data_IF_634628779608
#
_entry.id   IF_634628779608
#
_cell.length_a   1.000
_cell.length_b   1.000
_cell.length_c   1.000
_cell.angle_alpha   90.00
_cell.angle_beta   90.00
_cell.angle_gamma   90.00
#
_symmetry.space_group_name_H-M   'P 1'
#
loop_
_entity.id
_entity.type
_entity.pdbx_description
1 polymer ?
#
# COMPACT_ATOMS: atom_id res chain seq x y z
N UNK A 1 -48.19 -56.71 45.23
CA UNK A 1 -47.16 -55.86 45.94
C UNK A 1 -46.23 -55.27 44.54
N UNK A 2 -46.37 -53.74 44.60
CA UNK A 2 -45.54 -52.89 44.07
C UNK A 2 -45.37 -52.76 42.73
N UNK A 3 -46.45 -52.22 41.74
CA UNK A 3 -45.97 -51.07 40.37
C UNK A 3 -45.69 -49.74 41.16
N UNK A 4 -44.93 -49.06 41.75
CA UNK A 4 -44.78 -48.06 41.85
C UNK A 4 -43.69 -47.10 40.95
N UNK A 5 -44.37 -46.02 40.58
CA UNK A 5 -43.73 -45.37 39.64
C UNK A 5 -43.41 -45.58 37.94
N UNK A 6 -44.36 -45.36 37.18
CA UNK A 6 -44.55 -45.07 35.58
C UNK A 6 -44.29 -43.59 35.88
N UNK A 7 -42.50 -43.00 35.88
CA UNK A 7 -42.69 -41.68 35.23
C UNK A 7 -43.07 -41.20 33.55
N UNK A 8 -44.15 -40.42 33.55
CA UNK A 8 -44.53 -40.28 32.56
C UNK A 8 -43.42 -39.18 32.45
N UNK A 9 -42.45 -38.94 31.25
CA UNK A 9 -41.57 -38.40 30.65
C UNK A 9 -42.14 -36.97 29.95
N UNK A 10 -42.94 -35.97 30.15
CA UNK A 10 -43.60 -35.23 29.99
C UNK A 10 -42.91 -34.62 28.65
N UNK A 11 -43.02 -34.36 27.49
CA UNK A 11 -41.92 -33.81 26.26
C UNK A 11 -41.56 -32.78 27.04
N UNK A 12 -40.20 -32.62 26.53
CA UNK A 12 -39.74 -31.47 26.81
C UNK A 12 -40.23 -30.10 25.78
N UNK A 13 -40.17 -29.07 27.11
CA UNK A 13 -40.63 -27.58 26.48
C UNK A 13 -39.54 -27.12 25.77
N UNK A 14 -39.52 -26.66 24.81
CA UNK A 14 -38.91 -26.19 23.83
C UNK A 14 -38.22 -24.59 23.65
N UNK A 15 -39.82 -24.10 24.70
CA UNK A 15 -39.94 -22.75 24.30
C UNK A 15 -38.94 -22.26 25.34
N UNK A 16 -38.20 -22.43 26.30
CA UNK A 16 -37.43 -21.75 26.62
C UNK A 16 -35.81 -21.74 26.02
N UNK A 17 -35.86 -22.91 25.41
CA UNK A 17 -34.66 -22.69 24.85
C UNK A 17 -34.26 -22.60 23.32
N UNK A 18 -35.59 -21.98 22.90
CA UNK A 18 -35.84 -21.03 21.70
C UNK A 18 -35.94 -19.77 21.90
N UNK A 19 -35.79 -19.26 23.55
CA UNK A 19 -36.00 -18.22 23.71
C UNK A 19 -34.39 -17.39 23.94
N UNK A 20 -33.90 -18.38 24.52
CA UNK A 20 -32.30 -18.36 24.54
C UNK A 20 -31.46 -18.03 23.86
N UNK A 21 -31.89 -19.33 22.71
CA UNK A 21 -31.05 -18.78 21.27
C UNK A 21 -31.42 -17.41 20.48
N UNK A 22 -32.72 -17.04 20.49
CA UNK A 22 -33.05 -15.46 20.06
C UNK A 22 -32.65 -14.56 21.25
N UNK A 23 -32.68 -14.81 22.59
CA UNK A 23 -32.01 -13.71 23.12
C UNK A 23 -30.09 -13.81 23.08
N UNK A 24 -29.84 -14.78 22.78
CA UNK A 24 -27.95 -14.72 22.60
C UNK A 24 -27.97 -14.02 20.95
N UNK A 25 -28.79 -14.70 19.98
CA UNK A 25 -28.60 -13.61 18.95
C UNK A 25 -29.10 -12.21 18.70
N UNK A 26 -29.79 -11.36 19.71
CA UNK A 26 -30.01 -10.51 19.95
C UNK A 26 -28.93 -9.75 20.64
N UNK A 27 -28.06 -10.30 21.39
CA UNK A 27 -26.94 -9.90 22.31
C UNK A 27 -25.73 -9.45 20.91
N UNK A 28 -25.35 -10.81 20.52
CA UNK A 28 -24.38 -11.05 19.48
C UNK A 28 -24.11 -9.76 18.39
N UNK A 29 -25.53 -9.84 17.57
CA UNK A 29 -25.34 -9.38 16.42
C UNK A 29 -24.82 -7.77 16.53
N UNK A 30 -25.46 -6.76 17.37
CA UNK A 30 -24.78 -5.48 17.98
C UNK A 30 -22.99 -5.81 18.43
N UNK A 31 -23.31 -6.66 19.14
CA UNK A 31 -21.82 -7.14 19.38
C UNK A 31 -20.68 -6.98 18.37
N UNK A 32 -21.14 -7.85 17.56
CA UNK A 32 -20.24 -8.31 16.34
C UNK A 32 -20.37 -6.71 15.15
N UNK A 33 -21.59 -6.35 15.35
CA UNK A 33 -21.78 -4.85 14.38
C UNK A 33 -20.30 -3.89 15.01
N UNK A 34 -20.39 -3.43 16.56
CA UNK A 34 -19.59 -2.69 17.05
C UNK A 34 -18.31 -3.28 16.91
N UNK A 35 -18.24 -4.42 17.00
CA UNK A 35 -16.86 -5.21 16.97
C UNK A 35 -15.97 -5.06 15.57
N UNK A 36 -16.86 -5.25 14.51
CA UNK A 36 -16.49 -5.14 13.09
C UNK A 36 -16.46 -3.48 12.85
N UNK A 37 -15.60 -2.68 13.35
CA UNK A 37 -14.82 -1.84 13.29
C UNK A 37 -14.29 -1.99 11.83
N UNK A 38 -14.76 -1.29 10.64
CA UNK A 38 -13.58 -1.05 9.50
C UNK A 38 -12.68 -0.93 10.04
N UNK A 39 -11.73 -1.13 10.56
CA UNK A 39 -10.57 -1.54 10.39
C UNK A 39 -9.52 -1.47 9.28
N UNK A 40 -9.67 -0.22 9.29
CA UNK A 40 -8.67 0.38 7.82
C UNK A 40 -8.39 -0.94 6.29
N UNK A 41 -9.18 -1.36 5.85
CA UNK A 41 -9.34 -1.45 4.40
C UNK A 41 -9.13 -0.61 3.69
N UNK A 42 -8.13 0.52 4.32
CA UNK A 42 -7.19 1.21 3.17
C UNK A 42 -6.78 0.42 2.30
N UNK A 43 -7.38 0.26 0.95
CA UNK A 43 -6.95 -0.60 0.27
C UNK A 43 -6.36 0.52 -0.61
N UNK A 44 -4.79 0.17 -0.40
CA UNK A 44 -3.59 0.75 -0.90
C UNK A 44 -4.13 0.85 -2.44
N UNK A 45 -4.17 1.41 -3.20
CA UNK A 45 -4.20 1.84 -4.50
C UNK A 45 -2.72 1.25 -5.04
N UNK A 46 -2.63 -0.11 -5.08
CA UNK A 46 -1.31 -0.97 -5.48
C UNK A 46 -0.97 -1.22 -6.33
N UNK A 47 -0.57 -0.21 -8.04
CA UNK A 47 -0.36 -1.23 -9.28
C UNK A 47 0.86 -1.81 -9.11
N UNK A 48 0.71 -2.96 -9.05
CA UNK A 48 1.63 -3.89 -9.21
C UNK A 48 1.69 -4.66 -10.54
N UNK A 49 3.00 -3.99 -11.25
CA UNK A 49 3.62 -4.11 -12.44
C UNK A 49 4.15 -4.94 -12.63
N UNK A 50 3.89 -5.83 -13.09
CA UNK A 50 5.13 -7.36 -13.79
C UNK A 50 5.89 -6.42 -14.88
N UNK A 51 7.57 -7.14 -14.87
CA UNK A 51 8.70 -6.81 -15.36
C UNK A 51 8.19 -6.95 -16.77
N UNK A 52 8.49 -5.88 -17.95
CA UNK A 52 7.62 -6.20 -19.00
C UNK A 52 6.22 -5.19 -19.26
N UNK A 53 5.00 -5.00 -18.07
CA UNK A 53 3.77 -4.87 -18.18
C UNK A 53 4.04 -3.32 -18.37
N UNK A 54 3.75 -2.66 -19.54
CA UNK A 54 3.17 -1.20 -19.82
C UNK A 54 2.47 -0.63 -19.11
N UNK A 55 2.78 -0.01 -18.39
CA UNK A 55 1.97 1.36 -17.43
C UNK A 55 1.71 2.14 -18.10
N UNK A 56 0.36 2.83 -18.43
CA UNK A 56 -0.09 3.68 -18.53
C UNK A 56 0.84 4.99 -18.81
N UNK A 57 0.78 5.59 -20.10
CA UNK A 57 1.90 6.39 -20.30
C UNK A 57 1.40 7.96 -19.29
N UNK A 58 2.65 8.35 -18.67
CA UNK A 58 2.20 9.79 -17.85
C UNK A 58 2.16 10.61 -18.49
N UNK A 59 1.61 11.36 -18.38
CA UNK A 59 1.77 13.02 -19.43
C UNK A 59 2.99 13.38 -19.47
N UNK A 60 3.28 14.06 -20.49
CA UNK A 60 4.50 14.67 -20.58
C UNK A 60 4.65 16.13 -19.63
N UNK A 61 5.45 15.69 -18.77
CA UNK A 61 6.30 16.26 -17.67
C UNK A 61 7.21 16.74 -17.26
N UNK A 62 8.36 17.45 -16.84
CA UNK A 62 9.74 17.63 -16.56
C UNK A 62 10.58 16.85 -16.32
N UNK A 63 9.79 15.77 -15.60
CA UNK A 63 10.89 14.59 -15.26
C UNK A 63 9.91 13.44 -15.49
N UNK A 64 10.70 12.56 -16.80
CA UNK A 64 10.65 11.41 -17.53
C UNK A 64 10.45 10.25 -16.85
N UNK A 65 11.27 9.90 -16.10
CA UNK A 65 11.64 8.78 -15.19
C UNK A 65 11.50 9.26 -13.82
N UNK A 66 10.91 7.88 -12.91
CA UNK A 66 11.13 8.04 -11.53
C UNK A 66 11.66 7.01 -11.05
N UNK A 67 12.57 6.70 -10.32
CA UNK A 67 12.53 5.14 -9.79
C UNK A 67 13.64 4.99 -8.63
N UNK A 68 13.17 4.31 -7.28
CA UNK A 68 13.58 4.65 -6.39
C UNK A 68 13.92 3.11 -5.97
N UNK A 69 15.30 2.89 -6.14
CA UNK A 69 15.81 1.35 -5.68
C UNK A 69 16.56 1.19 -4.69
N UNK A 70 16.18 0.29 -3.95
CA UNK A 70 16.58 0.34 -2.46
C UNK A 70 18.09 -0.86 -2.56
N UNK A 71 19.04 -0.17 -1.90
CA UNK A 71 19.76 -0.66 -1.16
C UNK A 71 20.66 -0.94 -0.38
N UNK A 72 21.91 -1.95 0.38
CA UNK A 72 21.93 -2.28 1.43
C UNK A 72 22.25 -1.40 2.49
N UNK A 73 22.49 -0.25 2.08
CA UNK A 73 23.29 0.99 2.89
C UNK A 73 22.39 1.85 2.87
N UNK A 74 21.02 1.92 2.31
CA UNK A 74 20.17 3.05 1.91
C UNK A 74 19.20 3.03 0.89
N UNK A 75 18.96 4.18 -0.05
CA UNK A 75 17.92 4.29 -1.29
C UNK A 75 18.88 4.90 -2.42
N UNK A 76 18.77 4.90 -3.63
CA UNK A 76 19.00 5.54 -4.91
C UNK A 76 17.88 5.63 -5.38
N UNK A 77 17.64 7.35 -5.57
CA UNK A 77 16.92 7.68 -6.54
C UNK A 77 17.25 7.76 -8.10
N UNK A 78 16.74 7.21 -9.24
CA UNK A 78 17.29 7.44 -10.41
C UNK A 78 15.89 8.59 -11.23
N UNK A 79 16.04 9.76 -11.32
CA UNK A 79 15.11 10.58 -11.66
C UNK A 79 15.53 11.32 -13.05
N UNK A 80 15.60 10.73 -14.10
CA UNK A 80 15.51 11.28 -15.45
C UNK A 80 14.70 12.73 -16.04
N UNK A 81 15.39 13.84 -15.65
CA UNK A 81 14.94 15.31 -15.88
C UNK A 81 15.11 15.70 -17.31
N UNK A 82 14.28 16.38 -17.76
CA UNK A 82 14.22 16.70 -19.36
C UNK A 82 15.01 18.91 -19.25
N UNK A 83 15.95 18.63 -19.54
CA UNK A 83 16.57 20.54 -19.33
C UNK A 83 15.43 20.82 -20.77
N UNK A 84 14.69 21.88 -19.71
CA UNK A 84 14.04 22.43 -20.41
C UNK A 84 14.57 24.21 -20.39
N UNK A 85 15.41 23.90 -21.19
CA UNK A 85 16.39 25.28 -22.40
C UNK A 85 15.27 25.68 -23.23
N UNK A 86 15.24 26.71 -23.40
CA UNK A 86 14.37 27.22 -24.57
C UNK A 86 14.94 26.98 -26.21
N UNK A 87 16.53 26.82 -25.45
CA UNK A 87 17.16 26.61 -27.00
C UNK A 87 17.70 25.16 -27.37
N UNK A 88 17.40 24.35 -26.25
CA UNK A 88 17.74 23.08 -26.94
C UNK A 88 16.44 22.02 -27.50
N UNK A 89 16.73 22.82 -28.80
CA UNK A 89 16.23 21.43 -30.10
C UNK A 89 16.44 20.06 -29.21
N UNK A 90 15.34 19.64 -29.11
CA UNK A 90 15.61 17.85 -28.92
C UNK A 90 16.15 16.95 -28.02
N UNK A 91 15.22 16.51 -26.79
CA UNK A 91 15.63 15.50 -25.84
C UNK A 91 16.95 15.39 -25.15
N UNK A 92 17.64 16.06 -24.55
CA UNK A 92 18.26 16.46 -23.42
C UNK A 92 17.94 15.78 -22.47
N UNK A 93 17.72 15.06 -21.56
CA UNK A 93 16.97 14.47 -20.84
C UNK A 93 18.35 14.16 -19.63
N UNK A 94 18.55 14.54 -18.48
CA UNK A 94 19.53 14.56 -17.78
C UNK A 94 19.05 13.42 -16.67
N UNK A 95 19.91 12.36 -16.59
CA UNK A 95 20.03 11.69 -15.57
C UNK A 95 20.42 11.85 -14.07
N UNK A 96 19.62 12.36 -13.27
CA UNK A 96 20.30 12.42 -12.10
C UNK A 96 20.22 11.20 -11.08
N UNK A 97 21.06 10.79 -10.28
CA UNK A 97 21.38 9.82 -9.86
C UNK A 97 21.51 10.61 -8.20
N UNK A 98 20.81 9.88 -7.17
CA UNK A 98 20.74 10.72 -6.10
C UNK A 98 20.48 9.83 -5.09
N UNK A 99 21.84 9.56 -4.03
CA UNK A 99 21.80 8.53 -3.03
C UNK A 99 20.88 9.48 -1.62
N UNK A 100 20.39 8.66 -1.02
CA UNK A 100 19.84 8.94 0.69
C UNK A 100 19.93 7.69 1.58
N UNK A 101 20.49 7.75 2.20
CA UNK A 101 21.07 7.05 3.74
C UNK A 101 19.79 6.62 4.43
N UNK A 102 18.71 7.48 4.90
CA UNK A 102 18.09 7.23 5.58
C UNK A 102 16.39 7.77 4.83
N UNK A 103 15.46 7.14 5.47
CA UNK A 103 13.74 7.39 4.51
C UNK A 103 14.09 8.85 4.35
N UNK A 104 14.28 10.12 5.65
CA UNK A 104 14.28 11.17 5.85
C UNK A 104 14.89 12.09 4.56
N UNK A 105 16.27 11.41 3.94
CA UNK A 105 16.61 12.32 3.45
C UNK A 105 16.07 11.54 1.98
N UNK A 106 15.97 10.39 1.81
CA UNK A 106 14.53 10.01 0.81
C UNK A 106 13.59 10.49 0.57
N UNK A 107 12.50 11.55 1.66
CA UNK A 107 11.45 12.53 1.89
C UNK A 107 12.30 13.79 1.24
N UNK A 108 13.30 13.90 1.40
CA UNK A 108 13.68 15.49 1.21
C UNK A 108 14.00 15.61 -0.59
N UNK A 109 14.94 14.49 -0.57
CA UNK A 109 15.32 14.51 -2.37
C UNK A 109 13.93 14.39 -2.85
N UNK A 110 12.75 13.22 -2.67
CA UNK A 110 11.09 13.60 -2.95
C UNK A 110 10.83 14.71 -3.34
N UNK A 111 10.82 15.21 -2.09
CA UNK A 111 10.29 16.84 -2.13
C UNK A 111 11.27 17.84 -3.18
N UNK A 112 12.12 17.57 -3.41
CA UNK A 112 12.88 18.31 -4.06
C UNK A 112 12.29 18.12 -5.69
N UNK A 113 12.15 17.02 -5.83
CA UNK A 113 11.72 16.42 -7.24
C UNK A 113 10.29 16.74 -7.35
N UNK A 114 9.11 16.46 -6.23
CA UNK A 114 7.92 17.46 -6.73
C UNK A 114 7.46 18.28 -6.46
N UNK A 115 8.86 19.13 -6.48
CA UNK A 115 8.95 21.01 -6.41
C UNK A 115 9.11 21.04 -8.11
N UNK A 116 10.43 20.22 -8.41
CA UNK A 116 10.27 20.06 -10.16
C UNK A 116 9.03 20.10 -11.03
N UNK A 117 8.34 18.97 -10.41
CA UNK A 117 7.23 18.59 -11.13
C UNK A 117 5.90 18.11 -10.29
N UNK A 118 5.40 19.58 -9.90
CA UNK A 118 4.09 19.68 -8.97
C UNK A 118 3.01 18.60 -9.66
N UNK A 119 2.33 18.12 -10.55
CA UNK A 119 1.68 17.26 -11.66
C UNK A 119 1.88 15.66 -11.27
N UNK A 120 2.91 15.60 -11.26
CA UNK A 120 3.52 13.68 -11.34
C UNK A 120 2.76 13.52 -10.13
N UNK A 121 1.97 12.68 -10.66
CA UNK A 121 1.15 11.66 -8.85
C UNK A 121 1.94 10.21 -8.79
N UNK A 122 2.61 9.67 -10.08
CA UNK A 122 3.51 8.15 -9.63
C UNK A 122 5.13 8.25 -9.77
N UNK A 123 5.10 7.07 -8.51
CA UNK A 123 6.69 7.36 -8.52
C UNK A 123 6.60 5.49 -8.60
N UNK A 124 8.05 4.86 -9.50
CA UNK A 124 8.37 3.52 -9.16
C UNK A 124 9.50 2.88 -8.06
N UNK A 125 8.76 2.10 -7.00
CA UNK A 125 9.82 2.04 -5.82
C UNK A 125 10.05 0.16 -6.09
N UNK A 126 11.21 -0.13 -6.21
CA UNK A 126 11.72 -1.21 -6.62
C UNK A 126 12.50 -1.55 -4.96
N UNK A 127 11.92 -2.47 -4.46
CA UNK A 127 12.51 -3.25 -3.67
C UNK A 127 13.19 -4.26 -3.74
N UNK A 128 14.80 -4.86 -2.56
CA UNK A 128 15.43 -5.68 -3.07
C UNK A 128 15.14 -6.74 -2.44
N UNK A 129 15.93 -7.91 -2.81
CA UNK A 129 15.45 -9.09 -2.59
C UNK A 129 15.52 -9.71 -0.97
N UNK A 130 16.09 -8.85 -0.41
CA UNK A 130 16.07 -9.12 1.30
C UNK A 130 15.08 -7.87 1.70
N UNK A 131 14.52 -7.49 0.90
CA UNK A 131 13.57 -6.37 1.84
C UNK A 131 12.37 -7.04 2.24
N UNK A 132 11.66 -6.56 3.52
CA UNK A 132 10.47 -7.41 4.43
C UNK A 132 9.29 -6.59 3.63
N UNK A 133 8.87 -7.29 4.04
CA UNK A 133 6.88 -6.47 3.39
C UNK A 133 6.51 -5.27 4.29
N UNK A 134 7.14 -5.30 5.78
CA UNK A 134 6.75 -4.35 6.46
C UNK A 134 7.69 -2.92 6.22
N UNK A 135 9.14 -3.28 5.96
CA UNK A 135 9.66 -2.50 5.74
C UNK A 135 9.30 -1.50 3.77
N UNK A 136 8.77 -2.24 2.95
CA UNK A 136 8.12 -1.95 2.00
C UNK A 136 6.77 -1.08 2.08
N UNK A 137 6.09 -0.80 2.92
CA UNK A 137 4.85 -0.60 3.29
C UNK A 137 5.29 0.57 3.95
N UNK A 138 5.97 0.40 5.12
CA UNK A 138 6.77 1.92 5.47
C UNK A 138 7.31 2.99 4.50
N UNK A 139 7.88 2.20 3.11
CA UNK A 139 8.58 2.66 2.59
C UNK A 139 7.54 3.92 1.62
N UNK A 140 6.57 2.50 1.18
CA UNK A 140 5.11 3.15 0.38
C UNK A 140 4.38 4.54 1.21
N UNK A 141 4.61 4.27 2.48
CA UNK A 141 3.47 5.46 3.36
C UNK A 141 4.69 6.65 3.48
N UNK A 142 5.90 6.77 3.01
CA UNK A 142 6.35 7.61 3.48
C UNK A 142 6.86 8.75 1.94
N UNK A 143 7.05 7.69 1.00
CA UNK A 143 6.80 8.15 -0.27
C UNK A 143 5.40 9.31 -0.64
N UNK A 144 4.73 8.74 0.11
CA UNK A 144 2.73 8.89 -0.39
C UNK A 144 2.91 10.48 0.59
N UNK A 145 3.29 10.54 1.49
CA UNK A 145 3.14 11.86 2.46
C UNK A 145 4.55 12.15 3.06
N UNK A 146 4.88 13.17 2.89
CA UNK A 146 6.21 13.90 3.19
C UNK A 146 6.09 15.09 4.32
N UNK A 147 7.04 15.02 4.96
CA UNK A 147 6.70 16.23 5.95
C UNK A 147 6.64 17.86 5.65
N UNK A 148 6.50 18.05 4.08
CA UNK A 148 5.82 19.18 3.66
C UNK A 148 5.05 19.12 3.02
N UNK A 149 3.68 17.84 2.91
CA UNK A 149 2.40 17.47 2.37
C UNK A 149 2.54 16.11 1.77
N UNK A 150 1.86 16.15 0.71
CA UNK A 150 1.88 15.11 -0.49
C UNK A 150 2.50 15.14 -1.21
N UNK A 151 3.22 13.57 -1.43
CA UNK A 151 4.57 13.71 -2.36
C UNK A 151 3.71 13.23 -4.25
N UNK A 152 3.73 11.58 -3.52
CA UNK A 152 3.39 10.82 -4.94
C UNK A 152 2.68 9.86 -4.48
N UNK A 153 1.12 9.99 -4.61
CA UNK A 153 -0.20 9.60 -4.16
C UNK A 153 -0.49 7.60 -4.72
N UNK A 154 0.49 7.88 -6.10
CA UNK A 154 0.27 6.49 -7.00
C UNK A 154 1.76 5.94 -6.73
N UNK A 155 1.74 4.80 -5.93
CA UNK A 155 3.09 3.87 -5.89
C UNK A 155 2.80 2.96 -6.18
N UNK A 156 3.94 2.46 -7.65
CA UNK A 156 4.04 1.31 -8.53
C UNK A 156 5.26 0.48 -7.61
N UNK A 157 5.00 -0.61 -7.38
CA UNK A 157 5.84 -1.70 -7.02
C UNK A 157 6.21 -2.33 -8.16
N UNK A 158 7.53 -2.44 -8.41
CA UNK A 158 8.59 -3.47 -9.57
C UNK A 158 9.26 -4.30 -8.77
N UNK A 159 8.99 -5.39 -9.13
CA UNK A 159 10.11 -6.44 -8.45
C UNK A 159 11.31 -6.33 -9.60
N UNK A 160 12.15 -6.90 -9.03
CA UNK A 160 13.75 -6.91 -9.72
C UNK A 160 14.35 -8.47 -10.88
N UNK A 161 12.84 -9.37 -10.93
CA UNK A 161 12.92 -10.21 -11.92
C UNK A 161 13.53 -9.70 -12.94
N UNK A 162 14.38 -9.89 -13.55
CA UNK A 162 15.16 -9.46 -14.79
C UNK A 162 16.57 -9.23 -15.32
N UNK A 163 17.64 -9.89 -14.34
CA UNK A 163 19.02 -10.25 -14.79
C UNK A 163 18.76 -11.35 -15.47
N UNK A 164 18.87 -11.88 -16.42
CA UNK A 164 19.01 -13.25 -17.51
C UNK A 164 20.31 -13.75 -16.77
N UNK A 165 20.32 -14.96 -16.85
CA UNK A 165 21.83 -15.93 -16.15
C UNK A 165 22.78 -15.58 -16.99
#
# INVERSE_FOLDING_TARGET
>A
MRRLFQQRSAPPDTRPAILSVVSLMVILLPMLLMTTSSRRLTGLPLAVAAPGDALPPLPPGPVERLVVTTAETGFRVEADVRNTDVRSSTGDVERRALAADDLRSLQDVLANLKALDPGRKRITLVPGPTTTTQQVVAWMDAVKIGPRGELFPEVVLQSLAGAPP
#
